data_IF_578050598155
#
_entry.id   IF_578050598155
#
_cell.length_a   1.000
_cell.length_b   1.000
_cell.length_c   1.000
_cell.angle_alpha   90.00
_cell.angle_beta   90.00
_cell.angle_gamma   90.00
#
_symmetry.space_group_name_H-M   'P 1'
#
loop_
_entity.id
_entity.type
_entity.pdbx_description
1 polymer ?
#
# COMPACT_ATOMS: atom_id res chain seq x y z
N UNK A 1 18.75 -5.24 12.79
CA UNK A 1 18.86 -4.26 11.04
C UNK A 1 17.53 -3.27 11.14
N UNK A 2 17.27 -2.03 10.75
CA UNK A 2 16.47 -1.65 10.53
C UNK A 2 15.40 -1.50 9.25
N UNK A 3 14.30 -1.07 9.65
CA UNK A 3 13.08 -1.29 8.61
C UNK A 3 13.61 0.02 7.48
N UNK A 4 13.61 -0.03 6.46
CA UNK A 4 13.43 0.76 5.12
C UNK A 4 12.38 0.81 4.28
N UNK A 5 11.68 1.57 4.49
CA UNK A 5 10.42 2.18 3.56
C UNK A 5 10.69 3.04 2.78
N UNK A 6 10.47 2.56 1.46
CA UNK A 6 10.69 3.16 -0.01
C UNK A 6 9.43 3.43 -0.49
N UNK A 7 8.78 4.78 -0.30
CA UNK A 7 7.48 5.16 -0.91
C UNK A 7 7.97 7.00 -1.08
N UNK A 8 7.07 7.72 -1.79
CA UNK A 8 6.68 8.54 -2.04
C UNK A 8 6.52 9.64 -1.19
N UNK A 9 6.91 10.53 -0.91
CA UNK A 9 6.78 11.59 0.66
C UNK A 9 5.51 12.34 0.59
N UNK A 10 4.54 11.76 0.18
CA UNK A 10 3.45 11.75 0.75
C UNK A 10 2.50 10.39 1.18
N UNK A 11 1.05 10.68 1.32
CA UNK A 11 0.33 9.70 2.51
C UNK A 11 0.16 8.44 1.47
N UNK A 12 -0.92 8.43 0.60
CA UNK A 12 -1.13 6.79 0.24
C UNK A 12 -1.14 5.86 0.53
N UNK A 13 -0.59 4.64 -0.24
CA UNK A 13 -0.62 3.54 -0.10
C UNK A 13 0.81 2.85 0.61
N UNK A 14 1.57 3.87 0.83
CA UNK A 14 2.75 3.96 1.66
C UNK A 14 2.35 4.46 3.50
N UNK A 15 1.30 5.06 3.62
CA UNK A 15 0.93 5.39 4.49
C UNK A 15 0.58 4.38 5.38
N UNK A 16 0.00 3.58 5.15
CA UNK A 16 -0.67 2.34 5.81
C UNK A 16 0.46 0.92 6.38
N UNK A 17 1.60 1.44 6.05
CA UNK A 17 2.55 0.57 6.16
C UNK A 17 3.57 1.58 7.65
N UNK A 18 3.33 2.99 7.12
CA UNK A 18 4.13 3.80 8.18
C UNK A 18 3.14 3.62 9.37
N UNK A 19 2.10 3.58 9.50
CA UNK A 19 1.10 3.52 10.57
C UNK A 19 1.33 1.95 11.46
N UNK A 20 1.51 1.27 10.49
CA UNK A 20 1.71 0.12 11.21
C UNK A 20 3.53 -0.25 12.24
N UNK A 21 3.86 0.80 11.61
CA UNK A 21 5.60 0.98 12.15
C UNK A 21 5.12 2.11 13.40
N UNK A 22 4.32 3.06 13.33
CA UNK A 22 4.05 3.54 14.61
C UNK A 22 2.95 2.80 15.55
N UNK A 23 2.20 2.10 14.90
CA UNK A 23 1.10 1.28 16.26
C UNK A 23 1.92 -0.28 16.88
N UNK A 24 3.47 -0.52 15.94
CA UNK A 24 4.44 -1.58 16.92
C UNK A 24 5.47 -0.51 17.48
N UNK A 25 5.42 0.65 17.14
CA UNK A 25 6.45 1.39 17.89
C UNK A 25 8.24 1.50 17.67
N UNK A 26 8.04 0.47 16.68
CA UNK A 26 9.06 0.11 15.94
C UNK A 26 9.90 1.41 14.63
N UNK A 27 10.94 1.54 15.09
CA UNK A 27 11.97 2.46 14.05
C UNK A 27 11.68 1.93 13.09
N UNK A 28 11.73 3.09 11.95
CA UNK A 28 12.20 2.61 10.61
C UNK A 28 12.78 3.45 10.17
N UNK A 29 13.11 3.30 8.68
CA UNK A 29 13.86 4.58 8.02
C UNK A 29 12.75 4.77 6.57
N UNK A 30 12.00 5.93 6.51
CA UNK A 30 11.23 6.48 5.75
C UNK A 30 12.63 7.07 4.65
N UNK A 31 13.00 6.43 3.29
CA UNK A 31 13.80 6.51 2.72
C UNK A 31 13.90 7.83 1.84
N UNK A 32 12.38 7.86 1.31
CA UNK A 32 12.15 9.01 0.45
C UNK A 32 12.03 9.94 1.00
N UNK A 33 11.94 10.63 1.84
CA UNK A 33 12.01 11.71 2.83
C UNK A 33 13.22 12.74 2.38
N UNK A 34 13.86 12.23 1.98
CA UNK A 34 15.19 13.19 1.23
C UNK A 34 15.80 12.82 0.20
N UNK A 35 16.04 13.95 -0.60
CA UNK A 35 16.67 14.17 -2.33
C UNK A 35 17.53 12.58 -2.78
N UNK A 36 18.56 12.25 -1.73
CA UNK A 36 18.59 11.44 -2.04
C UNK A 36 18.52 9.56 -1.44
N UNK A 37 17.12 9.40 -0.64
CA UNK A 37 16.76 8.93 -0.43
C UNK A 37 15.82 8.13 -1.75
N UNK A 38 15.70 9.52 -2.37
CA UNK A 38 14.64 9.29 -3.28
C UNK A 38 15.21 9.03 -4.59
N UNK A 39 16.71 9.16 -4.89
CA UNK A 39 17.64 8.69 -6.07
C UNK A 39 17.79 6.75 -5.56
N UNK A 40 18.16 7.02 -4.22
CA UNK A 40 18.41 5.33 -3.98
C UNK A 40 16.91 4.09 -4.34
N UNK A 41 15.74 4.88 -3.79
CA UNK A 41 14.58 4.40 -4.29
C UNK A 41 14.66 3.80 -5.27
N UNK A 42 15.07 5.07 -6.68
CA UNK A 42 14.51 5.20 -8.41
C UNK A 42 15.88 3.98 -8.52
N UNK A 43 17.06 3.91 -8.26
CA UNK A 43 18.12 2.99 -8.43
C UNK A 43 17.91 1.82 -8.22
N UNK A 44 17.19 1.31 -7.25
CA UNK A 44 16.70 -0.01 -6.61
C UNK A 44 14.73 -0.36 -7.03
N UNK A 45 14.53 0.41 -7.57
CA UNK A 45 13.32 0.25 -8.82
C UNK A 45 13.97 -0.45 -9.84
N UNK A 46 14.99 0.54 -10.76
CA UNK A 46 15.16 0.02 -12.01
C UNK A 46 16.70 -0.82 -11.85
N UNK A 47 17.06 -1.25 -10.86
CA UNK A 47 18.60 -1.82 -11.42
C UNK A 47 18.82 -2.88 -9.58
N UNK A 48 17.66 -3.33 -9.65
CA UNK A 48 18.19 -4.05 -7.56
C UNK A 48 19.22 -5.30 -8.43
N UNK A 49 19.72 -5.75 -7.48
CA UNK A 49 20.12 -6.92 -7.52
C UNK A 49 19.80 -7.72 -7.25
N UNK A 50 18.67 -7.90 -7.41
CA UNK A 50 17.62 -8.76 -6.23
C UNK A 50 17.27 -9.70 -7.42
N UNK A 51 17.03 -11.36 -6.86
CA UNK A 51 16.08 -11.99 -7.44
C UNK A 51 14.92 -12.12 -7.36
N UNK A 52 13.90 -11.47 -6.80
CA UNK A 52 12.88 -10.43 -6.62
C UNK A 52 13.10 -9.02 -6.62
N UNK A 53 13.08 -8.51 -7.70
CA UNK A 53 12.78 -6.79 -7.50
C UNK A 53 11.00 -6.45 -7.48
N UNK A 54 10.98 -5.18 -6.57
CA UNK A 54 10.06 -4.49 -6.31
C UNK A 54 9.66 -4.05 -7.93
N UNK A 55 7.85 -4.21 -8.00
CA UNK A 55 7.81 -3.53 -9.21
C UNK A 55 6.91 -2.22 -9.24
N UNK A 56 6.86 -1.75 -8.34
CA UNK A 56 6.86 -0.19 -7.79
C UNK A 56 6.70 -0.02 -6.53
N UNK A 57 6.28 1.02 -6.22
CA UNK A 57 6.47 1.50 -4.45
C UNK A 57 5.25 1.69 -4.07
N UNK A 58 4.79 1.14 -2.87
CA UNK A 58 5.59 1.07 -1.67
C UNK A 58 6.18 -0.27 -2.21
N UNK A 59 7.95 -0.20 -1.14
CA UNK A 59 8.48 -1.67 -0.80
C UNK A 59 9.33 -1.74 0.14
N UNK A 60 9.61 -2.54 1.07
CA UNK A 60 10.69 -2.71 2.31
C UNK A 60 11.38 -3.36 2.35
N UNK A 61 12.67 -2.88 2.61
CA UNK A 61 13.76 -3.34 2.71
C UNK A 61 13.88 -4.04 4.14
N UNK A 62 13.85 -5.41 4.01
CA UNK A 62 14.17 -6.13 5.80
C UNK A 62 15.35 -6.75 5.67
N UNK A 63 16.58 -6.65 6.69
CA UNK A 63 17.71 -6.96 6.08
C UNK A 63 17.99 -7.86 4.58
N UNK A 64 17.90 -8.81 4.41
CA UNK A 64 18.48 -9.20 2.82
C UNK A 64 17.27 -9.08 1.66
N UNK A 65 15.97 -9.42 2.20
CA UNK A 65 14.82 -9.33 1.86
C UNK A 65 14.03 -8.07 1.06
N UNK A 66 13.38 -7.91 0.41
CA UNK A 66 13.17 -6.42 -0.93
C UNK A 66 11.60 -7.00 -0.91
N UNK A 67 10.55 -6.56 -0.21
CA UNK A 67 9.35 -6.72 -0.61
C UNK A 67 8.60 -5.95 -0.84
N UNK A 68 7.89 -5.86 -1.94
CA UNK A 68 7.11 -4.98 -2.80
C UNK A 68 5.44 -5.56 -2.06
N UNK A 69 4.57 -4.46 -2.69
CA UNK A 69 2.88 -4.31 -2.62
C UNK A 69 2.76 -4.21 -1.05
N UNK A 70 1.73 -3.48 -0.81
CA UNK A 70 1.40 -2.80 0.22
C UNK A 70 0.95 -4.23 1.45
N UNK A 71 0.02 -4.79 0.72
CA UNK A 71 -0.89 -6.28 1.94
C UNK A 71 0.33 -6.93 1.78
N UNK A 72 1.53 -7.91 0.99
CA UNK A 72 2.97 -8.07 1.10
C UNK A 72 3.34 -7.67 2.60
N UNK A 73 3.77 -6.24 2.17
CA UNK A 73 4.17 -5.77 3.48
C UNK A 73 3.49 -5.89 4.72
N UNK A 74 2.61 -5.90 4.86
CA UNK A 74 1.59 -5.88 5.76
C UNK A 74 1.40 -7.00 6.78
N UNK A 75 1.15 -8.11 5.62
CA UNK A 75 1.10 -9.64 6.37
C UNK A 75 2.46 -10.13 6.91
N UNK A 76 3.36 -9.43 6.23
CA UNK A 76 4.84 -9.90 6.63
C UNK A 76 5.14 -9.18 8.01
N UNK A 77 4.84 -7.84 7.97
CA UNK A 77 5.29 -7.32 9.23
C UNK A 77 4.04 -7.36 10.32
N UNK A 78 3.32 -7.59 10.00
CA UNK A 78 2.26 -8.41 10.98
C UNK A 78 2.36 -9.16 12.22
N UNK A 79 2.82 -9.99 11.13
CA UNK A 79 3.53 -11.52 12.04
C UNK A 79 4.65 -11.05 12.85
N UNK A 80 5.72 -10.13 11.95
CA UNK A 80 6.81 -9.70 12.81
C UNK A 80 6.57 -8.91 14.06
N UNK A 81 5.76 -8.08 14.01
CA UNK A 81 5.52 -6.95 15.08
C UNK A 81 4.17 -7.04 15.74
N UNK A 82 3.87 -8.41 15.85
CA UNK A 82 2.59 -8.85 16.62
C UNK A 82 1.24 -8.30 16.57
N UNK A 83 1.32 -7.47 14.78
CA UNK A 83 -0.29 -6.73 14.99
C UNK A 83 -1.05 -7.48 14.28
N UNK A 84 -1.01 -8.82 13.84
CA UNK A 84 -1.84 -9.71 13.56
C UNK A 84 -1.77 -11.29 14.33
N UNK A 85 -2.41 -12.17 14.08
CA UNK A 85 -2.80 -13.47 14.96
C UNK A 85 -1.91 -14.33 14.56
N UNK A 86 -1.40 -15.00 15.76
CA UNK A 86 -0.50 -16.51 15.40
C UNK A 86 -0.71 -17.71 14.52
N UNK A 87 -2.17 -17.90 15.16
CA UNK A 87 -3.48 -18.40 14.08
C UNK A 87 -3.28 -18.41 12.72
N UNK A 88 -3.10 -19.36 11.68
CA UNK A 88 -2.63 -19.52 10.43
C UNK A 88 -4.51 -19.03 9.83
N UNK A 89 -5.36 -19.11 10.38
CA UNK A 89 -6.69 -19.30 9.52
C UNK A 89 -6.97 -17.51 9.70
N UNK A 90 -6.60 -17.39 11.35
CA UNK A 90 -6.73 -15.77 11.55
C UNK A 90 -6.01 -14.86 11.07
N UNK A 91 -5.11 -14.91 10.46
CA UNK A 91 -3.56 -14.34 9.56
C UNK A 91 -4.40 -14.81 8.08
N UNK A 92 -5.04 -15.24 7.66
CA UNK A 92 -5.88 -15.31 6.13
C UNK A 92 -7.07 -14.61 6.30
N UNK A 93 -7.54 -15.01 7.49
CA UNK A 93 -8.55 -13.80 7.40
C UNK A 93 -8.14 -12.30 7.29
N UNK A 94 -7.39 -11.66 8.22
CA UNK A 94 -7.10 -10.26 8.56
C UNK A 94 -6.05 -10.10 6.63
N UNK A 95 -5.77 -11.03 6.03
CA UNK A 95 -5.36 -10.91 4.72
C UNK A 95 -6.22 -10.56 3.03
N UNK A 96 -7.13 -11.54 3.93
CA UNK A 96 -8.27 -11.08 2.84
C UNK A 96 -8.91 -10.10 3.47
N UNK A 97 -8.84 -9.19 4.22
CA UNK A 97 -9.18 -7.89 4.35
C UNK A 97 -8.42 -6.81 3.92
N UNK A 98 -6.98 -6.84 4.29
CA UNK A 98 -6.00 -6.30 3.27
C UNK A 98 -6.15 -6.32 2.03
N UNK A 99 -6.56 -7.29 1.02
CA UNK A 99 -6.78 -7.33 -0.02
C UNK A 99 -7.67 -6.49 -0.58
N UNK A 100 -9.17 -6.74 0.28
CA UNK A 100 -10.37 -6.50 -0.18
C UNK A 100 -10.08 -4.34 -0.10
N UNK A 101 -9.29 -4.22 1.23
CA UNK A 101 -9.07 -2.79 1.18
C UNK A 101 -8.31 -2.50 0.95
N UNK A 102 -7.08 -3.07 0.03
CA UNK A 102 -6.21 -2.80 -1.35
C UNK A 102 -6.96 -2.63 -2.46
N UNK A 103 -8.12 -3.37 -2.57
CA UNK A 103 -9.03 -3.31 -3.95
C UNK A 103 -9.58 -1.54 -3.52
N UNK A 104 -10.23 -1.73 -3.06
CA UNK A 104 -11.74 -0.25 -2.46
C UNK A 104 -10.08 0.95 -2.67
N UNK A 105 -8.97 1.14 -2.01
CA UNK A 105 -8.35 1.87 -2.54
C UNK A 105 -7.94 2.31 -3.86
N UNK A 106 -7.98 1.14 -4.79
CA UNK A 106 -7.82 1.13 -6.48
C UNK A 106 -9.25 2.02 -6.94
N UNK A 107 -10.10 1.45 -6.32
CA UNK A 107 -11.59 2.30 -6.75
C UNK A 107 -11.63 3.91 -6.71
N UNK A 108 -11.52 4.31 -4.77
CA UNK A 108 -11.09 5.66 -4.85
C UNK A 108 -9.98 6.17 -5.36
N UNK A 109 -9.02 5.62 -5.63
CA UNK A 109 -7.85 6.45 -6.05
C UNK A 109 -8.49 6.84 -7.81
N UNK A 110 -8.93 5.60 -8.75
CA UNK A 110 -9.69 5.95 -10.26
C UNK A 110 -10.83 7.03 -9.82
N UNK A 111 -11.52 7.28 -8.96
CA UNK A 111 -12.51 8.36 -8.67
C UNK A 111 -11.97 9.27 -8.51
N UNK A 112 -10.28 9.90 -8.66
CA UNK A 112 -10.03 11.47 -8.55
C UNK A 112 -8.73 11.38 -9.46
N UNK A 113 -8.76 10.15 -9.75
CA UNK A 113 -7.41 9.89 -11.14
C UNK A 113 -7.72 9.22 -12.30
N UNK A 114 -9.05 9.57 -12.84
CA UNK A 114 -10.00 8.22 -13.61
C UNK A 114 -8.77 8.50 -15.49
N UNK A 115 -8.09 9.11 -15.44
CA UNK A 115 -7.30 9.04 -16.65
C UNK A 115 -6.00 8.68 -16.09
N UNK A 116 -5.17 8.68 -15.31
CA UNK A 116 -4.38 8.56 -14.89
C UNK A 116 -3.50 9.15 -13.23
N UNK A 117 -2.66 8.61 -12.79
CA UNK A 117 -2.13 9.12 -11.42
C UNK A 117 -1.00 9.89 -11.74
N UNK A 118 -0.34 10.28 -12.99
CA UNK A 118 0.39 10.91 -13.29
C UNK A 118 -0.42 12.24 -13.65
N UNK A 119 -1.60 12.53 -14.12
CA UNK A 119 -1.86 14.16 -14.03
C UNK A 119 -2.57 14.56 -12.45
N UNK A 120 -2.65 15.93 -13.06
CA UNK A 120 -3.24 16.57 -11.77
C UNK A 120 -4.75 16.73 -11.96
N UNK A 121 -5.63 16.62 -10.85
CA UNK A 121 -7.02 16.60 -10.50
C UNK A 121 -7.72 17.38 -10.84
N UNK A 122 -7.00 18.23 -11.39
CA UNK A 122 -7.83 19.60 -12.14
C UNK A 122 -8.07 19.36 -13.47
N UNK A 123 -6.98 18.79 -14.20
CA UNK A 123 -6.87 17.38 -15.96
C UNK A 123 -7.75 17.06 -15.52
N UNK A 124 -8.17 16.40 -15.21
CA UNK A 124 -9.13 14.90 -15.21
C UNK A 124 -10.36 15.49 -15.08
N UNK A 125 -10.90 16.54 -13.95
CA UNK A 125 -12.40 17.17 -13.74
C UNK A 125 -13.20 16.40 -14.93
N UNK A 126 -13.24 16.96 -16.11
CA UNK A 126 -14.17 16.41 -17.15
C UNK A 126 -14.64 15.02 -16.78
N UNK A 127 -13.85 14.26 -16.87
CA UNK A 127 -14.12 12.69 -16.98
C UNK A 127 -14.20 12.31 -15.52
N UNK A 128 -14.18 13.26 -14.52
CA UNK A 128 -14.75 12.46 -13.05
C UNK A 128 -16.80 11.83 -13.45
N UNK A 129 -16.93 12.95 -13.86
CA UNK A 129 -18.98 12.98 -14.43
C UNK A 129 -18.96 11.95 -14.72
N UNK A 130 -18.33 10.50 -15.76
CA UNK A 130 -18.12 9.58 -16.07
C UNK A 130 -17.89 8.47 -15.23
N UNK A 131 -17.10 8.30 -14.51
CA UNK A 131 -16.82 7.35 -13.50
C UNK A 131 -17.47 7.57 -12.33
N UNK A 132 -17.87 8.53 -11.89
CA UNK A 132 -18.88 8.80 -10.78
C UNK A 132 -20.60 7.52 -11.34
N UNK A 133 -20.54 8.04 -12.47
CA UNK A 133 -21.88 7.60 -12.47
C UNK A 133 -21.87 5.78 -12.26
N UNK A 134 -20.89 5.26 -13.24
CA UNK A 134 -20.37 4.17 -13.59
C UNK A 134 -20.08 3.36 -11.49
N UNK A 135 -19.67 4.01 -11.22
CA UNK A 135 -18.87 3.74 -9.64
C UNK A 135 -20.25 3.57 -8.92
N UNK A 136 -21.18 4.66 -9.04
CA UNK A 136 -22.51 4.93 -8.47
C UNK A 136 -23.50 3.07 -9.03
N UNK A 137 -23.62 2.71 -9.92
CA UNK A 137 -24.21 2.15 -10.69
C UNK A 137 -23.80 0.60 -10.66
N UNK A 138 -22.61 0.81 -10.51
CA UNK A 138 -21.78 -0.68 -9.99
C UNK A 138 -22.10 -1.03 -8.15
N UNK A 139 -22.92 -1.47 -7.99
CA UNK A 139 -23.17 -2.30 -6.38
C UNK A 139 -21.68 -2.50 -5.92
N UNK A 140 -21.10 -1.56 -5.22
CA UNK A 140 -20.29 -1.84 -4.35
C UNK A 140 -20.98 -3.45 -3.58
N UNK A 141 -19.97 -4.62 -3.89
CA UNK A 141 -20.24 -5.59 -3.12
C UNK A 141 -20.33 -5.47 -1.95
N UNK A 142 -21.41 -5.41 -0.65
CA UNK A 142 -21.91 -5.17 0.45
C UNK A 142 -20.67 -5.43 1.49
N UNK A 143 -19.28 -5.57 1.32
CA UNK A 143 -17.94 -5.23 1.90
C UNK A 143 -18.28 -5.49 3.36
N UNK A 144 -19.00 -4.19 3.37
CA UNK A 144 -19.42 -3.99 4.76
C UNK A 144 -20.69 -4.76 5.36
N UNK A 145 -21.43 -5.42 4.72
CA UNK A 145 -22.67 -6.27 5.23
C UNK A 145 -21.95 -7.51 6.21
N UNK A 146 -20.49 -7.88 5.59
CA UNK A 146 -20.26 -8.92 5.82
C UNK A 146 -18.94 -8.89 7.22
N UNK A 147 -18.77 -7.88 7.57
CA UNK A 147 -17.81 -7.37 8.59
C UNK A 147 -19.09 -6.64 10.18
N UNK A 148 -19.30 -8.14 10.57
CA UNK A 148 -19.78 -8.11 11.88
C UNK A 148 -19.02 -8.01 12.99
N UNK A 149 -18.44 -7.54 13.03
CA UNK A 149 -17.40 -7.72 14.60
C UNK A 149 -18.10 -7.99 15.59
N UNK A 150 -17.65 -9.42 15.62
CA UNK A 150 -18.39 -9.52 17.25
C UNK A 150 -17.35 -9.26 18.60
#
# INVERSE_FOLDING_TARGET
MAYKLYYWPIQGRGEFIRLAFEEAGVAYEDVARTGEGMKEMMALLHNAPASHPPFAPPFLKDGGALIGQTAAILFHLGSKLGLAPQDELERLWVHQIELTINDLVGEIHDTHHPVGGFLYYEDQKPELSGARKDSARGEFPNIWAGLKLS
#
